data_IF_080195759312
#
_entry.id   IF_080195759312
#
_cell.length_a   1.000
_cell.length_b   1.000
_cell.length_c   1.000
_cell.angle_alpha   90.00
_cell.angle_beta   90.00
_cell.angle_gamma   90.00
#
_symmetry.space_group_name_H-M   'P 1'
#
loop_
_entity.id
_entity.type
_entity.pdbx_description
1 polymer ?
#
# COMPACT_ATOMS: atom_id res chain seq x y z
N UNK A 1 8.49 9.16 -27.15
CA UNK A 1 8.19 10.14 -26.87
C UNK A 1 7.62 11.53 -27.50
N UNK A 2 6.06 11.19 -27.14
CA UNK A 2 4.70 11.83 -28.18
C UNK A 2 5.03 13.23 -28.01
N UNK A 3 4.83 14.01 -28.86
CA UNK A 3 4.74 15.58 -28.47
C UNK A 3 2.82 16.10 -29.00
N UNK A 4 2.43 16.78 -28.60
CA UNK A 4 1.16 17.46 -28.65
C UNK A 4 1.28 18.92 -29.20
N UNK A 5 1.17 19.40 -30.50
CA UNK A 5 1.44 20.82 -30.78
C UNK A 5 0.48 21.40 -30.29
N UNK A 6 1.15 22.67 -29.18
CA UNK A 6 0.24 23.76 -29.01
C UNK A 6 0.46 25.25 -29.83
N UNK A 7 -0.05 25.76 -30.58
CA UNK A 7 0.50 26.89 -31.22
C UNK A 7 1.65 26.39 -32.45
N UNK A 8 2.97 27.28 -31.52
CA UNK A 8 4.46 27.21 -32.22
C UNK A 8 4.76 26.15 -31.32
N UNK A 9 4.56 25.42 -30.24
CA UNK A 9 4.72 24.97 -29.60
C UNK A 9 4.60 23.34 -29.45
N UNK A 10 6.36 22.58 -29.52
CA UNK A 10 5.71 21.48 -28.82
C UNK A 10 5.83 21.02 -27.64
N UNK A 11 5.00 20.25 -26.67
CA UNK A 11 4.80 19.98 -25.52
C UNK A 11 4.94 18.50 -25.69
N UNK A 12 5.83 18.01 -24.90
CA UNK A 12 5.89 16.39 -24.52
C UNK A 12 4.90 15.57 -23.93
N UNK A 13 4.29 14.96 -24.42
CA UNK A 13 2.83 14.28 -24.01
C UNK A 13 3.89 13.42 -22.43
N UNK A 14 3.69 14.23 -21.31
CA UNK A 14 4.12 13.76 -19.76
C UNK A 14 2.88 12.49 -19.10
N UNK A 15 3.06 11.27 -20.26
CA UNK A 15 2.03 10.33 -19.45
C UNK A 15 2.69 10.06 -18.07
N UNK A 16 1.52 10.23 -17.01
CA UNK A 16 2.16 9.78 -15.62
C UNK A 16 2.30 8.02 -16.01
N UNK A 17 3.48 7.47 -15.05
CA UNK A 17 3.28 5.85 -15.51
C UNK A 17 2.32 5.39 -14.86
N UNK A 18 1.26 4.29 -15.12
CA UNK A 18 0.12 3.79 -14.75
C UNK A 18 0.57 3.42 -13.48
N UNK A 19 -0.02 4.16 -12.40
CA UNK A 19 0.31 3.53 -11.15
C UNK A 19 -0.78 1.97 -11.02
N UNK A 20 -0.34 1.21 -10.66
CA UNK A 20 -1.02 0.02 -10.89
C UNK A 20 -1.95 0.28 -9.53
N UNK A 21 -3.26 0.05 -10.19
CA UNK A 21 -4.68 0.22 -9.28
C UNK A 21 -4.04 -0.94 -8.21
N UNK A 22 -3.31 -1.55 -7.69
CA UNK A 22 -3.38 -2.58 -6.71
C UNK A 22 -4.66 -2.05 -5.74
N UNK A 23 -4.89 -3.62 -5.78
CA UNK A 23 -6.67 -3.39 -4.89
C UNK A 23 -6.62 -3.52 -3.08
N UNK A 24 -6.53 -1.99 -2.98
CA UNK A 24 -5.88 -1.69 -1.84
C UNK A 24 -7.31 -2.25 -0.94
N UNK A 25 -6.70 -2.75 0.18
CA UNK A 25 -7.36 -3.51 1.43
C UNK A 25 -7.15 -2.33 2.79
N UNK A 26 -7.96 -3.12 3.41
CA UNK A 26 -8.52 -2.87 4.91
C UNK A 26 -7.17 -2.30 5.62
N UNK A 27 -6.07 -2.96 5.65
CA UNK A 27 -4.93 -2.17 6.09
C UNK A 27 -3.86 -1.10 5.87
N UNK A 28 -4.27 -1.42 4.38
CA UNK A 28 -3.98 0.33 3.52
C UNK A 28 -4.76 1.12 3.72
N UNK A 29 -5.92 1.34 4.09
CA UNK A 29 -6.74 2.24 4.59
C UNK A 29 -6.63 2.55 5.81
N UNK A 30 -6.05 1.87 6.66
CA UNK A 30 -5.42 2.30 7.84
C UNK A 30 -4.52 2.88 8.36
N UNK A 31 -3.36 2.52 7.29
CA UNK A 31 -2.15 3.03 7.09
C UNK A 31 -2.17 3.93 6.46
N UNK A 32 -2.90 4.51 5.53
CA UNK A 32 -3.48 5.83 4.75
C UNK A 32 -3.88 6.57 5.73
N UNK A 33 -4.87 6.56 6.45
CA UNK A 33 -5.72 7.80 7.47
C UNK A 33 -4.23 7.83 8.41
N UNK A 34 -3.18 6.73 9.10
CA UNK A 34 -2.68 6.98 10.17
C UNK A 34 -1.31 8.24 9.29
N UNK A 35 -1.05 8.17 8.19
CA UNK A 35 -0.04 8.67 7.59
C UNK A 35 -0.68 10.15 7.16
N UNK A 36 -1.84 10.31 6.77
CA UNK A 36 -2.38 11.48 6.57
C UNK A 36 -2.78 12.12 8.23
N UNK A 37 -3.21 11.25 9.34
CA UNK A 37 -2.92 12.43 10.19
C UNK A 37 -2.27 12.14 10.99
N UNK A 38 -1.35 11.32 11.61
CA UNK A 38 0.19 11.22 12.12
C UNK A 38 1.59 11.66 11.51
N UNK A 39 1.71 11.74 10.52
CA UNK A 39 2.98 11.21 9.64
C UNK A 39 2.70 12.17 8.59
N UNK A 40 2.30 13.21 8.37
CA UNK A 40 1.80 13.91 7.20
C UNK A 40 3.08 14.29 6.29
N UNK A 41 3.99 15.21 7.12
CA UNK A 41 5.32 14.83 6.19
C UNK A 41 6.18 13.38 5.32
N UNK A 42 5.58 12.25 6.21
CA UNK A 42 6.14 11.32 5.60
C UNK A 42 5.35 10.92 4.47
N UNK A 43 3.63 11.21 4.31
CA UNK A 43 2.62 11.44 3.48
C UNK A 43 2.82 12.37 2.19
N UNK A 44 2.84 13.43 3.03
CA UNK A 44 3.50 14.06 1.16
C UNK A 44 5.02 13.46 0.98
N UNK A 45 6.05 13.67 1.36
CA UNK A 45 6.87 12.93 0.65
C UNK A 45 6.96 11.70 -0.53
N UNK A 46 6.03 10.69 0.30
CA UNK A 46 5.56 9.38 -0.29
C UNK A 46 4.58 10.07 -1.35
N UNK A 47 3.92 10.88 -1.72
CA UNK A 47 2.42 11.04 -2.71
C UNK A 47 3.23 12.12 -3.83
N UNK A 48 4.67 12.93 -3.19
CA UNK A 48 5.18 14.18 -4.15
C UNK A 48 5.97 12.61 -5.32
N UNK A 49 6.54 11.96 -4.14
CA UNK A 49 7.48 10.98 -5.45
C UNK A 49 6.18 9.90 -6.28
N UNK A 50 5.02 9.80 -5.86
CA UNK A 50 4.48 8.80 -6.57
C UNK A 50 4.67 7.45 -6.32
N UNK A 51 5.19 7.34 -5.22
CA UNK A 51 5.10 5.64 -4.53
C UNK A 51 4.57 5.65 -3.38
N UNK A 52 3.55 6.42 -2.95
CA UNK A 52 2.50 6.35 -1.73
C UNK A 52 1.92 4.82 -2.15
N UNK A 53 1.15 4.53 -3.26
CA UNK A 53 0.26 3.44 -3.79
C UNK A 53 1.17 2.34 -3.75
N UNK A 54 2.47 2.23 -3.81
CA UNK A 54 3.21 0.79 -3.88
C UNK A 54 3.45 1.02 -1.85
N UNK A 55 3.84 1.79 -1.42
CA UNK A 55 4.01 1.53 0.01
C UNK A 55 2.61 0.79 1.12
N UNK A 56 1.50 1.33 0.16
CA UNK A 56 0.11 1.17 1.07
C UNK A 56 -0.23 -0.28 0.41
N UNK A 57 0.43 -0.67 -0.93
CA UNK A 57 -0.06 -2.34 -1.16
C UNK A 57 1.42 -3.12 -0.35
N UNK A 58 2.35 -2.86 -0.16
CA UNK A 58 3.19 -3.39 0.97
C UNK A 58 3.16 -3.74 1.68
N UNK A 59 2.18 -2.86 2.54
CA UNK A 59 2.21 -2.61 4.14
C UNK A 59 0.92 -3.58 4.18
N UNK A 60 -0.12 -3.72 3.64
CA UNK A 60 -1.11 -4.34 3.16
C UNK A 60 -0.78 -5.85 3.33
N UNK A 61 -0.22 -6.19 2.06
CA UNK A 61 0.22 -7.77 1.97
C UNK A 61 0.83 -8.02 3.60
N UNK A 62 1.90 -7.07 3.93
CA UNK A 62 2.80 -7.65 4.91
C UNK A 62 1.21 -7.79 6.61
N UNK A 63 0.61 -7.07 6.63
CA UNK A 63 -0.29 -6.62 7.65
C UNK A 63 -1.20 -8.33 7.06
N UNK A 64 -1.80 -8.53 6.29
CA UNK A 64 -2.39 -10.09 5.85
C UNK A 64 -1.85 -11.16 6.35
N UNK A 65 -0.33 -11.09 5.65
CA UNK A 65 0.70 -12.57 6.00
C UNK A 65 0.39 -12.35 7.30
N UNK A 66 1.05 -11.86 8.23
CA UNK A 66 1.16 -11.58 9.63
C UNK A 66 0.02 -12.13 10.19
N UNK A 67 -1.22 -11.45 10.20
CA UNK A 67 -2.88 -12.14 10.76
C UNK A 67 -2.55 -13.46 10.29
N UNK A 68 -2.63 -13.72 9.04
CA UNK A 68 -2.58 -15.52 8.90
C UNK A 68 -1.53 -15.87 9.54
N UNK A 69 -0.55 -16.27 9.68
CA UNK A 69 0.32 -16.62 10.45
C UNK A 69 -0.04 -16.63 12.13
N UNK A 70 -0.83 -15.41 13.02
CA UNK A 70 -1.55 -15.57 14.07
C UNK A 70 -2.47 -16.33 14.30
N UNK A 71 -3.25 -16.26 12.96
CA UNK A 71 -4.53 -17.51 13.09
C UNK A 71 -3.99 -18.76 12.63
N UNK A 72 -2.80 -18.77 12.19
CA UNK A 72 -2.92 -20.46 12.09
C UNK A 72 -2.29 -20.79 13.32
N UNK A 73 -1.17 -20.36 14.13
CA UNK A 73 -0.73 -20.53 15.06
C UNK A 73 -1.66 -20.47 16.52
N UNK A 74 -2.45 -19.70 16.29
CA UNK A 74 -4.01 -19.67 17.50
C UNK A 74 -4.67 -20.76 17.00
N UNK A 75 -4.87 -21.83 16.12
CA UNK A 75 -5.86 -22.63 15.90
C UNK A 75 -4.75 -24.15 15.79
N UNK A 76 -3.74 -23.98 15.96
CA UNK A 76 -2.59 -25.78 16.27
C UNK A 76 -2.65 -25.27 17.76
N UNK A 77 -2.48 -24.44 18.34
CA UNK A 77 -2.63 -24.63 19.56
C UNK A 77 -4.21 -24.85 19.87
N UNK A 78 -4.93 -24.17 19.48
CA UNK A 78 -6.54 -24.91 20.13
C UNK A 78 -6.76 -26.01 19.77
N UNK A 79 -5.87 -26.52 18.34
CA UNK A 79 -6.17 -28.36 18.37
C UNK A 79 -5.63 -29.26 19.44
N UNK A 80 -4.40 -28.71 20.11
CA UNK A 80 -3.88 -29.62 20.78
C UNK A 80 -4.34 -29.18 22.45
N UNK A 81 -5.51 -30.19 22.87
CA UNK A 81 -6.14 -30.68 24.00
C UNK A 81 -4.81 -29.88 25.05
N UNK A 82 -4.66 -28.98 25.90
CA UNK A 82 -4.22 -29.16 27.17
C UNK A 82 -4.24 -30.80 27.40
N UNK A 83 -3.06 -31.02 27.44
CA UNK A 83 -2.46 -32.51 27.62
C UNK A 83 -1.52 -31.96 28.65
N UNK A 84 -1.72 -31.55 29.89
CA UNK A 84 -0.88 -30.89 31.16
C UNK A 84 -2.02 -31.80 32.18
N UNK A 85 -1.68 -33.02 32.79
CA UNK A 85 -1.47 -33.21 34.18
C UNK A 85 -2.30 -33.38 35.20
#
# INVERSE_FOLDING_TARGET
MTYSQSGDYLIPNLELPQQENATLGKYSMLRHTYLKTHKRSLYAKLLLSGKLQVHLAEVDLQAREIVQQIMCQASRERILPNKAS
#
